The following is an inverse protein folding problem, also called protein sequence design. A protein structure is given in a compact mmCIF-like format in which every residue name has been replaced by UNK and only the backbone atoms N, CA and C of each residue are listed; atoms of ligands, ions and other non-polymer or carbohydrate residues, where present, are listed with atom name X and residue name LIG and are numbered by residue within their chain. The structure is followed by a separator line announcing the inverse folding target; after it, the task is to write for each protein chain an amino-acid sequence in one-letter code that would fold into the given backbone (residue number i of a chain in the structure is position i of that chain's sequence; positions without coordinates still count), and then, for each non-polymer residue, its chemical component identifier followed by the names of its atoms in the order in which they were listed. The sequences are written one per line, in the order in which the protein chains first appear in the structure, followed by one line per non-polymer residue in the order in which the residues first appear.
data_IF_065140240393
#
_entry.id   IF_065140240393
#
_cell.length_a   1.000
_cell.length_b   1.000
_cell.length_c   1.000
_cell.angle_alpha   90.00
_cell.angle_beta   90.00
_cell.angle_gamma   90.00
#
_symmetry.space_group_name_H-M   'P 1'
#
loop_
_entity.id
_entity.type
_entity.pdbx_description
1 polymer ?
#
# COMPACT_ATOMS: atom_id res chain seq x y z
N UNK A 1 -8.57 -0.60 17.94
CA UNK A 1 -8.49 0.01 15.94
C UNK A 1 -7.30 -1.22 15.11
N UNK A 2 -5.51 -1.25 15.62
CA UNK A 2 -5.35 -1.73 14.47
C UNK A 2 -5.18 -3.36 14.57
N UNK A 3 -5.16 -4.09 15.81
CA UNK A 3 -5.79 -5.56 16.40
C UNK A 3 -6.55 -5.97 15.54
N UNK A 4 -8.18 -5.17 15.18
CA UNK A 4 -9.30 -5.53 14.95
C UNK A 4 -8.86 -5.39 13.07
N UNK A 5 -8.02 -4.25 12.52
CA UNK A 5 -7.42 -4.83 11.30
C UNK A 5 -6.72 -5.85 10.52
N UNK A 6 -6.11 -6.48 11.85
CA UNK A 6 -5.46 -7.60 11.52
C UNK A 6 -5.93 -8.49 11.65
N UNK A 7 -6.88 -9.17 12.61
CA UNK A 7 -7.77 -10.12 13.03
C UNK A 7 -8.77 -10.06 11.60
N UNK A 8 -8.91 -9.44 10.75
CA UNK A 8 -10.00 -9.21 9.70
C UNK A 8 -9.09 -9.54 8.50
N UNK A 9 -8.07 -9.46 7.72
CA UNK A 9 -7.38 -10.07 7.33
C UNK A 9 -6.86 -11.39 7.46
N UNK A 10 -6.99 -11.88 8.76
CA UNK A 10 -6.73 -13.96 8.71
C UNK A 10 -7.84 -14.57 8.39
N UNK A 11 -9.30 -13.51 9.30
CA UNK A 11 -10.55 -13.94 9.73
C UNK A 11 -11.56 -13.31 8.89
N UNK A 12 -11.58 -13.18 7.59
CA UNK A 12 -12.61 -12.16 7.34
C UNK A 12 -14.43 -12.70 7.41
N UNK A 13 -14.27 -13.96 7.42
CA UNK A 13 -15.66 -14.34 7.71
C UNK A 13 -16.24 -14.67 8.94
N UNK A 14 -15.61 -14.25 10.04
CA UNK A 14 -16.01 -14.62 11.43
C UNK A 14 -16.30 -12.42 12.11
N UNK A 15 -15.48 -11.80 11.26
CA UNK A 15 -15.47 -10.37 11.85
C UNK A 15 -15.62 -9.52 10.14
N UNK A 16 -16.87 -9.71 9.52
CA UNK A 16 -16.91 -8.96 8.38
C UNK A 16 -17.32 -7.35 8.57
N UNK A 17 -17.34 -7.04 9.79
CA UNK A 17 -17.32 -5.43 10.09
C UNK A 17 -15.49 -4.74 10.27
N UNK A 18 -14.45 -5.78 9.75
CA UNK A 18 -13.18 -5.57 10.21
C UNK A 18 -12.94 -3.75 9.65
N UNK A 19 -13.72 -3.70 8.81
CA UNK A 19 -13.00 -1.91 7.99
C UNK A 19 -13.40 -1.02 9.25
N UNK A 20 -14.41 -1.24 9.50
CA UNK A 20 -14.25 -0.56 11.11
C UNK A 20 -13.28 0.48 11.89
N UNK A 21 -12.52 -1.01 11.97
CA UNK A 21 -11.48 -0.98 12.39
C UNK A 21 -10.43 -0.08 11.95
N UNK A 22 -10.69 0.32 10.29
CA UNK A 22 -9.46 0.76 9.58
C UNK A 22 -9.77 2.63 9.95
N UNK A 23 -11.59 3.35 9.79
CA UNK A 23 -12.23 3.99 10.45
C UNK A 23 -11.64 4.77 11.21
N UNK A 24 -11.95 4.10 12.32
CA UNK A 24 -11.28 4.52 14.10
C UNK A 24 -9.89 4.47 14.17
N UNK A 25 -9.08 4.04 13.92
CA UNK A 25 -7.76 4.16 13.54
C UNK A 25 -6.96 5.02 12.49
N UNK A 26 -7.95 5.66 11.46
CA UNK A 26 -7.59 7.13 11.17
C UNK A 26 -8.23 8.24 11.78
N UNK A 27 -9.47 7.99 12.26
CA UNK A 27 -9.88 9.35 13.48
C UNK A 27 -9.07 9.31 14.76
N UNK A 28 -8.68 8.25 15.75
CA UNK A 28 -7.52 8.74 16.66
C UNK A 28 -6.59 8.77 15.96
N UNK A 29 -6.22 8.84 14.92
CA UNK A 29 -4.66 9.39 14.58
C UNK A 29 -4.65 10.66 14.11
N UNK A 30 -5.87 11.15 13.83
CA UNK A 30 -5.65 12.08 13.25
C UNK A 30 -5.75 13.25 14.68
N UNK A 31 -6.79 12.73 15.57
CA UNK A 31 -6.48 13.58 17.06
C UNK A 31 -5.19 13.92 17.12
N UNK A 32 -4.52 12.51 17.54
CA UNK A 32 -3.08 12.09 18.46
C UNK A 32 -2.62 13.39 17.44
N UNK A 33 -2.43 13.80 16.32
CA UNK A 33 -1.62 14.50 15.43
C UNK A 33 -2.06 15.96 15.62
N UNK A 34 -3.11 16.23 16.21
CA UNK A 34 -4.13 17.38 16.32
C UNK A 34 -3.22 17.86 17.32
N UNK A 35 -3.30 16.60 18.73
CA UNK A 35 -2.79 17.09 20.12
C UNK A 35 -1.03 17.52 19.88
N UNK A 36 -0.62 16.87 19.00
CA UNK A 36 0.86 17.15 18.57
C UNK A 36 0.98 18.34 18.16
N UNK A 37 0.29 18.53 17.76
CA UNK A 37 0.42 20.07 16.99
C UNK A 37 -0.21 21.56 17.63
N UNK A 38 -1.09 20.98 18.59
CA UNK A 38 -1.85 22.13 19.63
C UNK A 38 -0.66 22.68 20.55
N UNK A 39 0.46 22.23 20.64
CA UNK A 39 1.24 22.92 21.57
C UNK A 39 3.10 23.68 20.75
N UNK A 40 2.08 23.74 19.30
CA UNK A 40 3.09 24.84 18.80
C UNK A 40 2.71 26.15 17.88
N UNK A 41 2.87 27.18 17.63
CA UNK A 41 2.49 27.91 16.68
C UNK A 41 2.06 27.10 15.44
N UNK A 42 0.80 26.91 14.98
CA UNK A 42 0.72 26.13 13.78
C UNK A 42 0.63 27.32 12.66
N UNK A 43 1.49 26.48 11.81
CA UNK A 43 2.05 27.33 10.71
C UNK A 43 2.11 26.31 9.93
N UNK A 44 2.46 26.71 8.10
CA UNK A 44 2.41 25.78 7.27
C UNK A 44 3.94 25.45 7.07
N UNK A 45 4.82 25.80 7.37
CA UNK A 45 6.13 25.05 8.06
C UNK A 45 6.11 23.99 9.16
N UNK A 46 5.45 24.29 10.13
CA UNK A 46 5.38 23.61 11.30
C UNK A 46 4.48 22.14 11.23
N UNK A 47 3.75 21.88 10.29
CA UNK A 47 2.93 21.67 9.42
C UNK A 47 3.57 20.10 8.25
N UNK A 48 4.62 21.28 7.83
CA UNK A 48 5.45 20.74 6.46
C UNK A 48 6.06 20.08 6.81
N UNK A 49 7.36 20.22 8.69
CA UNK A 49 8.42 19.61 9.19
C UNK A 49 7.44 18.57 9.79
N UNK A 50 6.44 18.53 10.60
CA UNK A 50 5.56 17.29 10.82
C UNK A 50 5.92 15.93 9.87
N UNK A 51 5.07 16.14 8.96
CA UNK A 51 5.14 15.62 7.80
C UNK A 51 6.16 14.79 6.87
N UNK A 52 7.63 15.71 6.78
CA UNK A 52 8.54 15.75 6.34
C UNK A 52 9.41 14.29 7.22
N UNK A 53 9.13 14.31 8.47
CA UNK A 53 9.75 13.98 9.54
C UNK A 53 8.99 12.47 9.69
N UNK A 54 7.63 12.65 9.31
CA UNK A 54 6.86 10.98 9.12
C UNK A 54 7.21 10.25 8.21
N UNK A 55 7.35 11.18 6.88
CA UNK A 55 8.09 10.48 5.64
C UNK A 55 9.52 10.12 5.84
N UNK A 56 10.07 10.67 6.08
CA UNK A 56 11.90 10.07 6.13
C UNK A 56 11.65 8.49 7.31
N UNK A 57 10.67 8.74 8.20
CA UNK A 57 10.59 7.38 8.72
C UNK A 57 9.81 6.26 7.96
N UNK A 58 8.89 6.16 7.47
CA UNK A 58 7.57 5.49 6.63
C UNK A 58 8.77 4.93 5.58
N UNK A 59 9.05 5.87 4.58
CA UNK A 59 9.15 5.91 3.08
C UNK A 59 10.44 5.08 3.36
N UNK A 60 11.50 4.99 4.03
CA UNK A 60 12.39 3.67 3.45
C UNK A 60 11.98 2.54 3.78
N UNK A 61 11.24 2.10 4.75
CA UNK A 61 10.91 0.77 5.22
C UNK A 61 9.74 0.44 3.94
N UNK A 62 8.61 1.48 3.41
CA UNK A 62 7.66 0.95 2.11
C UNK A 62 8.33 0.68 1.23
N UNK A 63 9.59 1.34 1.12
CA UNK A 63 10.73 1.23 -0.69
C UNK A 63 11.15 -0.52 -0.28
N UNK A 64 11.68 -0.58 0.82
CA UNK A 64 12.07 -2.21 1.19
C UNK A 64 10.71 -3.27 1.41
N UNK A 65 10.02 -2.77 1.46
CA UNK A 65 8.57 -3.71 0.92
C UNK A 65 8.27 -3.57 -0.48
N UNK A 66 8.11 -2.85 -1.17
CA UNK A 66 7.97 -2.53 -2.38
C UNK A 66 8.76 -3.71 -3.49
N UNK A 67 10.21 -2.84 -3.31
CA UNK A 67 11.30 -3.95 -3.63
C UNK A 67 11.93 -5.52 -3.46
N UNK A 68 11.17 -5.84 -2.03
CA UNK A 68 11.17 -7.47 -1.54
C UNK A 68 10.03 -8.16 -2.14
N UNK A 69 9.04 -7.26 -2.42
CA UNK A 69 7.53 -8.47 -2.80
C UNK A 69 7.88 -8.34 -4.44
N UNK A 70 8.13 -7.24 -5.24
CA UNK A 70 8.78 -7.10 -6.90
C UNK A 70 9.72 -7.93 -6.99
N UNK A 71 10.79 -8.25 -6.15
CA UNK A 71 11.75 -9.16 -6.42
C UNK A 71 11.42 -10.66 -6.25
N UNK A 72 10.54 -10.97 -5.10
CA UNK A 72 9.97 -12.28 -4.72
C UNK A 72 9.03 -12.76 -6.10
N UNK A 73 8.06 -11.44 -6.65
CA UNK A 73 7.19 -11.97 -7.61
C UNK A 73 8.04 -12.09 -8.61
N UNK A 74 9.23 -11.60 -8.92
CA UNK A 74 9.81 -11.70 -10.19
C UNK A 74 10.36 -12.85 -10.27
N UNK A 75 11.16 -13.47 -9.20
CA UNK A 75 11.61 -14.85 -9.46
C UNK A 75 10.81 -15.64 -9.04
N UNK A 76 9.34 -15.50 -9.19
CA UNK A 76 8.64 -16.68 -8.74
C UNK A 76 7.67 -16.74 -10.36
N UNK A 77 7.24 -15.72 -10.96
CA UNK A 77 6.94 -15.59 -12.16
C UNK A 77 7.63 -15.77 -13.23
N UNK A 78 9.15 -15.70 -13.48
CA UNK A 78 10.28 -15.96 -14.36
C UNK A 78 10.59 -17.28 -14.17
N UNK A 79 10.53 -18.22 -13.02
CA UNK A 79 10.52 -19.38 -13.04
C UNK A 79 9.05 -20.44 -14.08
N UNK A 80 8.06 -19.68 -13.96
CA UNK A 80 6.82 -20.18 -14.39
C UNK A 80 6.30 -19.78 -15.96
N UNK A 81 7.06 -18.63 -16.46
CA UNK A 81 6.22 -17.98 -17.76
C UNK A 81 7.62 -18.79 -18.59
N UNK A 82 7.43 -19.02 -19.62
CA UNK A 82 8.31 -19.54 -20.66
C UNK A 82 8.30 -18.48 -22.05
N UNK A 83 9.73 -18.62 -22.00
CA UNK A 83 10.30 -17.20 -22.92
C UNK A 83 9.12 -16.91 -23.90
N UNK A 84 8.77 -18.16 -25.07
CA UNK A 84 8.07 -17.52 -25.90
C UNK A 84 6.42 -17.35 -25.56
N UNK A 85 5.96 -17.17 -24.42
CA UNK A 85 4.54 -17.03 -23.82
C UNK A 85 4.62 -15.14 -23.45
N UNK A 86 6.02 -15.14 -23.01
CA UNK A 86 6.26 -13.62 -22.40
C UNK A 86 6.32 -12.96 -24.12
N UNK A 87 7.03 -13.43 -24.69
CA UNK A 87 7.37 -12.40 -25.78
C UNK A 87 6.01 -12.21 -26.40
N UNK A 88 5.17 -13.41 -26.88
CA UNK A 88 3.86 -13.07 -27.54
C UNK A 88 2.90 -12.24 -26.49
N UNK A 89 2.67 -12.15 -25.11
CA UNK A 89 1.57 -11.22 -24.31
C UNK A 89 2.54 -9.81 -24.23
N UNK A 90 3.70 -9.89 -24.41
CA UNK A 90 4.35 -8.30 -24.46
C UNK A 90 3.96 -7.61 -25.59
N UNK A 91 3.96 -8.31 -27.14
CA UNK A 91 3.47 -8.15 -28.19
C UNK A 91 2.26 -7.90 -28.65
N UNK A 92 1.61 -8.71 -27.88
CA UNK A 92 -0.04 -8.28 -27.50
C UNK A 92 -0.24 -6.90 -26.71
N UNK A 93 0.00 -6.88 -26.21
CA UNK A 93 0.03 -5.96 -24.61
C UNK A 93 0.10 -4.52 -25.45
N UNK A 94 1.94 -4.28 -26.69
CA UNK A 94 2.29 -3.39 -27.26
C UNK A 94 1.32 -2.45 -28.33
N UNK A 95 0.62 -3.83 -28.89
CA UNK A 95 -0.78 -3.62 -30.11
C UNK A 95 -2.22 -3.82 -29.88
N UNK A 96 -2.11 -3.73 -28.27
CA UNK A 96 -3.48 -3.68 -27.46
C UNK A 96 -4.17 -4.75 -28.38
N UNK A 97 -4.00 -5.67 -28.89
CA UNK A 97 -4.82 -7.14 -29.45
C UNK A 97 -5.41 -7.40 -27.57
N UNK A 98 -4.31 -7.28 -26.91
CA UNK A 98 -5.21 -8.27 -25.42
C UNK A 98 -6.40 -7.89 -25.15
N UNK A 99 -6.95 -6.70 -25.11
CA UNK A 99 -8.45 -6.00 -25.49
C UNK A 99 -9.20 -6.67 -26.75
N UNK A 100 -8.95 -7.21 -27.43
CA UNK A 100 -9.61 -7.57 -28.60
C UNK A 100 -10.12 -8.90 -28.43
N UNK A 101 -9.61 -9.67 -27.49
CA UNK A 101 -9.55 -11.06 -27.45
C UNK A 101 -10.76 -11.60 -26.93
N UNK A 102 -11.57 -10.12 -25.26
CA UNK A 102 -12.40 -10.35 -24.23
C UNK A 102 -13.13 -10.07 -24.64
N UNK A 103 -13.81 -9.85 -25.76
CA UNK A 103 -15.38 -9.33 -26.16
C UNK A 103 -15.53 -10.17 -27.32
#
# INVERSE_FOLDING_TARGET
AVIAVVIFHFFPAHFPYGYFGVDVFFVLSGFLIGMVLDGKKTSVATISDFYLKRMRRIFPLSLLIIFTITWVVYFRMVSVISEKELIKTTINALFFTSNLKHN
#
